data_IF_848413432857
#
_entry.id   IF_848413432857
#
_cell.length_a   1.000
_cell.length_b   1.000
_cell.length_c   1.000
_cell.angle_alpha   90.00
_cell.angle_beta   90.00
_cell.angle_gamma   90.00
#
_symmetry.space_group_name_H-M   'P 1'
#
loop_
_entity.id
_entity.type
_entity.pdbx_description
1 polymer ?
#
# COMPACT_ATOMS: atom_id res chain seq x y z
N UNK A 1 -23.49 6.91 -32.94
CA UNK A 1 -21.83 7.70 -32.65
C UNK A 1 -21.94 8.47 -31.26
N UNK A 2 -22.72 8.86 -30.83
CA UNK A 2 -22.59 9.31 -29.18
C UNK A 2 -22.25 9.20 -27.98
N UNK A 3 -21.62 7.33 -28.04
CA UNK A 3 -21.52 6.60 -27.00
C UNK A 3 -19.86 6.23 -26.45
N UNK A 4 -19.10 7.45 -27.29
CA UNK A 4 -17.68 7.54 -27.43
C UNK A 4 -17.10 9.03 -26.80
N UNK A 5 -18.45 9.79 -26.90
CA UNK A 5 -17.45 11.46 -26.73
C UNK A 5 -17.97 11.10 -25.11
N UNK A 6 -16.57 11.41 -24.27
CA UNK A 6 -17.09 11.13 -22.64
C UNK A 6 -17.67 12.60 -21.91
N UNK A 7 -17.76 12.05 -20.94
CA UNK A 7 -18.54 13.71 -19.88
C UNK A 7 -17.85 14.96 -20.45
N UNK A 8 -19.00 15.80 -21.37
CA UNK A 8 -17.92 16.69 -21.37
C UNK A 8 -17.74 17.20 -23.00
N UNK A 9 -18.06 16.22 -23.77
CA UNK A 9 -17.48 16.15 -25.70
C UNK A 9 -15.93 16.24 -25.57
N UNK A 10 -15.42 15.47 -25.05
CA UNK A 10 -13.96 15.18 -24.43
C UNK A 10 -13.67 13.36 -25.42
N UNK A 11 -12.85 13.88 -26.13
CA UNK A 11 -12.72 12.59 -26.68
C UNK A 11 -12.40 11.52 -25.97
N UNK A 12 -12.37 9.79 -26.56
CA UNK A 12 -11.84 8.68 -25.52
C UNK A 12 -10.25 8.59 -25.71
N UNK A 13 -9.43 9.40 -26.31
CA UNK A 13 -8.19 8.79 -26.63
C UNK A 13 -7.26 10.07 -25.31
N UNK A 14 -8.26 11.18 -25.60
CA UNK A 14 -8.21 12.35 -24.34
C UNK A 14 -7.98 11.84 -22.88
N UNK A 15 -9.10 11.20 -22.18
CA UNK A 15 -9.74 10.34 -21.55
C UNK A 15 -8.47 9.58 -21.16
N UNK A 16 -8.01 8.30 -22.14
CA UNK A 16 -7.32 7.23 -21.86
C UNK A 16 -5.86 8.07 -21.28
N UNK A 17 -5.35 8.72 -22.47
CA UNK A 17 -4.08 9.34 -21.73
C UNK A 17 -4.19 10.06 -20.57
N UNK A 18 -5.17 10.91 -20.12
CA UNK A 18 -5.47 11.27 -18.74
C UNK A 18 -5.28 10.21 -18.04
N UNK A 19 -6.12 9.11 -18.02
CA UNK A 19 -6.09 8.39 -17.10
C UNK A 19 -4.70 7.61 -16.97
N UNK A 20 -4.02 7.27 -17.92
CA UNK A 20 -2.68 6.59 -17.76
C UNK A 20 -1.84 7.84 -17.07
N UNK A 21 -1.53 8.84 -17.41
CA UNK A 21 -0.60 9.62 -16.59
C UNK A 21 -1.32 9.83 -15.43
N UNK A 22 -2.41 9.85 -14.83
CA UNK A 22 -2.73 9.81 -13.79
C UNK A 22 -1.92 8.58 -12.70
N UNK A 23 -2.26 7.68 -13.36
CA UNK A 23 -2.08 6.30 -12.80
C UNK A 23 -0.30 5.96 -12.61
N UNK A 24 0.31 6.74 -13.87
CA UNK A 24 1.99 6.70 -13.70
C UNK A 24 2.29 7.70 -12.61
N UNK A 25 1.26 8.64 -12.69
CA UNK A 25 2.12 9.87 -11.12
C UNK A 25 1.99 9.34 -9.86
N UNK A 26 0.69 8.74 -9.68
CA UNK A 26 0.28 8.26 -8.41
C UNK A 26 1.56 6.43 -8.01
N UNK A 27 1.22 6.14 -8.83
CA UNK A 27 2.70 4.72 -8.58
C UNK A 27 3.58 5.20 -8.66
N UNK A 28 4.10 6.26 -9.17
CA UNK A 28 5.91 7.04 -9.32
C UNK A 28 5.74 7.62 -7.74
N UNK A 29 4.55 8.28 -7.12
CA UNK A 29 4.58 8.78 -6.09
C UNK A 29 4.89 8.39 -5.35
N UNK A 30 3.93 7.29 -5.11
CA UNK A 30 3.82 6.12 -3.94
C UNK A 30 4.82 5.33 -3.93
N UNK A 31 5.71 4.95 -5.42
CA UNK A 31 6.77 4.43 -5.05
C UNK A 31 7.65 4.65 -4.61
N UNK A 32 8.00 5.84 -5.08
CA UNK A 32 9.05 7.04 -4.13
C UNK A 32 8.41 7.06 -2.71
N UNK A 33 7.63 7.29 -2.36
CA UNK A 33 7.23 7.86 -0.93
C UNK A 33 7.33 6.47 0.17
N UNK A 34 7.52 5.48 -0.26
CA UNK A 34 6.92 4.33 0.30
C UNK A 34 8.95 3.25 0.30
N UNK A 35 9.41 3.53 -1.01
CA UNK A 35 10.62 3.23 -1.38
C UNK A 35 11.23 4.10 0.21
N UNK A 36 11.36 5.40 -0.08
CA UNK A 36 12.21 6.52 0.67
C UNK A 36 11.93 5.59 2.12
N UNK A 37 10.50 5.71 2.65
CA UNK A 37 10.70 5.11 4.16
C UNK A 37 10.79 3.66 4.09
N UNK A 38 10.68 3.15 3.05
CA UNK A 38 11.53 1.83 3.88
C UNK A 38 13.01 1.49 3.91
N UNK A 39 13.44 2.39 3.16
CA UNK A 39 15.29 2.62 2.99
C UNK A 39 14.97 3.49 4.49
N UNK A 40 14.93 4.64 4.84
CA UNK A 40 15.18 5.23 5.92
C UNK A 40 14.37 4.85 7.14
N UNK A 41 13.46 4.32 7.46
CA UNK A 41 12.76 3.95 8.70
C UNK A 41 12.55 1.89 9.01
N UNK A 42 11.94 1.77 7.40
CA UNK A 42 11.72 0.80 7.51
C UNK A 42 10.20 0.36 7.84
N UNK A 43 9.56 0.23 6.88
CA UNK A 43 7.77 0.20 7.21
C UNK A 43 7.12 -1.72 7.67
N UNK A 44 8.06 -2.62 7.13
CA UNK A 44 7.46 -4.08 6.72
C UNK A 44 8.31 -4.50 8.14
N UNK A 45 7.92 -5.43 8.57
CA UNK A 45 8.60 -6.42 9.03
C UNK A 45 9.37 -7.43 8.05
N UNK A 46 10.47 -8.16 8.73
CA UNK A 46 10.77 -9.41 7.74
C UNK A 46 10.45 -10.46 8.00
N UNK A 47 9.95 -11.52 7.10
CA UNK A 47 9.17 -12.79 6.96
C UNK A 47 9.48 -13.43 8.63
N UNK A 48 10.48 -13.74 8.99
CA UNK A 48 10.31 -14.06 10.38
C UNK A 48 9.61 -13.27 11.27
N UNK A 49 9.66 -11.77 10.90
CA UNK A 49 9.11 -11.36 12.12
C UNK A 49 7.50 -11.04 12.09
N UNK A 50 7.31 -11.13 11.12
CA UNK A 50 5.41 -11.40 10.32
C UNK A 50 4.95 -12.33 10.62
N UNK A 51 6.20 -13.77 10.81
CA UNK A 51 5.56 -14.96 10.94
C UNK A 51 5.30 -15.25 13.04
N UNK A 52 6.15 -14.14 13.64
CA UNK A 52 6.26 -14.21 14.66
C UNK A 52 5.18 -14.05 15.20
N UNK A 53 4.61 -12.78 14.48
CA UNK A 53 3.53 -11.81 15.17
C UNK A 53 4.04 -10.35 15.63
N UNK A 54 3.74 -9.36 15.50
CA UNK A 54 4.11 -8.30 15.63
C UNK A 54 4.17 -8.19 17.03
N UNK A 55 3.07 -8.79 17.83
CA UNK A 55 2.77 -8.79 19.25
C UNK A 55 4.37 -9.58 19.95
N UNK A 56 4.88 -10.27 19.53
CA UNK A 56 5.77 -11.15 19.71
C UNK A 56 7.07 -10.18 18.94
N UNK A 57 7.12 -10.02 17.92
CA UNK A 57 8.42 -9.20 17.24
C UNK A 57 8.57 -7.64 17.71
N UNK A 58 7.76 -7.08 17.60
CA UNK A 58 7.88 -5.62 17.63
C UNK A 58 7.51 -5.40 19.32
N UNK A 59 5.78 -5.57 19.99
CA UNK A 59 5.87 -5.56 21.03
C UNK A 59 6.48 -5.88 22.41
N UNK A 60 6.76 -7.29 21.96
CA UNK A 60 7.62 -7.89 22.99
C UNK A 60 6.32 -8.76 24.38
N UNK A 61 5.37 -8.91 23.65
CA UNK A 61 3.92 -9.23 24.65
C UNK A 61 3.70 -10.92 23.77
N UNK A 62 3.37 -11.55 24.74
CA UNK A 62 2.46 -13.03 24.24
C UNK A 62 1.17 -12.73 23.59
N UNK A 63 0.91 -13.02 22.50
CA UNK A 63 -0.48 -12.98 22.10
C UNK A 63 -1.69 -13.86 22.58
N UNK A 64 -1.30 -14.66 23.61
CA UNK A 64 -1.99 -14.99 24.59
C UNK A 64 -1.67 -14.71 26.49
N UNK A 65 -1.82 -13.38 26.71
CA UNK A 65 -1.38 -13.84 28.05
C UNK A 65 -2.00 -14.94 29.04
N UNK A 66 -3.56 -14.80 29.12
CA UNK A 66 -3.96 -15.61 29.78
C UNK A 66 -3.27 -17.09 29.78
N UNK A 67 -3.18 -17.82 28.85
CA UNK A 67 -2.36 -18.91 28.90
C UNK A 67 -1.06 -19.15 29.35
N UNK A 68 0.01 -17.77 29.64
CA UNK A 68 1.30 -17.74 30.39
C UNK A 68 0.81 -17.54 31.77
N UNK A 69 -0.25 -16.69 32.35
CA UNK A 69 -0.64 -16.90 33.67
C UNK A 69 -0.97 -17.92 34.31
N UNK A 70 -1.00 -19.40 34.07
CA UNK A 70 -1.34 -20.40 34.95
C UNK A 70 -2.35 -20.57 35.91
N UNK A 71 -2.80 -20.19 36.01
CA UNK A 71 -4.39 -19.80 36.89
C UNK A 71 -5.67 -20.58 35.72
#
# INVERSE_FOLDING_TARGET
LKALGGRGGVSIMSQLCGTLLGVVIAFAGGYLVYGALKKLVGIRLSAEEEFNGTDLSVHKISATPERESGW
#
